data_IF_237424711517
#
_entry.id   IF_237424711517
#
_cell.length_a   1.000
_cell.length_b   1.000
_cell.length_c   1.000
_cell.angle_alpha   90.00
_cell.angle_beta   90.00
_cell.angle_gamma   90.00
#
_symmetry.space_group_name_H-M   'P 1'
#
loop_
_entity.id
_entity.type
_entity.pdbx_description
1 polymer ?
#
# COMPACT_ATOMS: atom_id res chain seq x y z
N UNK A 1 -2.03 -2.84 -5.80
CA UNK A 1 -3.15 -2.22 -5.49
C UNK A 1 -3.32 -1.49 -7.17
N UNK A 2 -4.37 -1.06 -7.53
CA UNK A 2 -4.51 -0.02 -8.34
C UNK A 2 -5.62 0.83 -8.21
N UNK A 3 -5.77 2.18 -8.82
CA UNK A 3 -6.79 3.27 -8.33
C UNK A 3 -6.58 4.05 -9.79
N UNK A 4 -7.98 4.84 -10.21
CA UNK A 4 -7.98 5.20 -11.30
C UNK A 4 -7.23 6.82 -10.58
N UNK A 5 -6.50 7.51 -11.69
CA UNK A 5 -6.17 8.61 -12.01
C UNK A 5 -7.20 9.57 -11.93
N UNK A 6 -6.99 11.06 -10.97
CA UNK A 6 -8.15 11.95 -11.11
C UNK A 6 -8.73 13.00 -12.15
N UNK A 7 -9.31 13.17 -12.31
CA UNK A 7 -10.28 13.99 -12.72
C UNK A 7 -10.71 13.29 -14.52
N UNK A 8 -10.01 14.30 -15.71
CA UNK A 8 -10.61 13.16 -16.88
C UNK A 8 -9.54 11.77 -17.31
N UNK A 9 -8.25 12.14 -16.58
CA UNK A 9 -7.50 10.69 -16.78
C UNK A 9 -8.12 9.92 -16.18
N UNK A 10 -8.44 9.86 -15.49
CA UNK A 10 -9.76 8.97 -14.63
C UNK A 10 -10.72 8.46 -15.58
N UNK A 11 -11.64 9.40 -15.89
CA UNK A 11 -13.05 9.14 -16.42
C UNK A 11 -12.31 8.16 -18.06
N UNK A 12 -11.55 8.72 -18.54
CA UNK A 12 -10.78 7.95 -19.97
C UNK A 12 -10.55 6.70 -19.34
N UNK A 13 -9.97 6.20 -17.81
CA UNK A 13 -9.63 4.84 -17.88
C UNK A 13 -8.07 4.77 -17.34
N UNK A 14 -7.35 5.89 -17.08
CA UNK A 14 -6.34 5.74 -16.53
C UNK A 14 -6.02 5.44 -15.26
N UNK A 15 -5.22 4.58 -15.16
CA UNK A 15 -5.01 4.03 -13.50
C UNK A 15 -4.00 4.28 -13.19
N UNK A 16 -2.96 4.14 -11.85
CA UNK A 16 -2.26 4.26 -11.70
C UNK A 16 -1.86 2.80 -10.45
N UNK A 17 -0.61 2.24 -10.36
CA UNK A 17 -0.62 0.96 -8.90
C UNK A 17 0.65 1.22 -8.43
N UNK A 18 0.35 0.59 -7.62
CA UNK A 18 1.35 0.38 -6.42
C UNK A 18 1.65 -0.90 -5.54
N UNK A 19 2.45 -1.61 -5.40
CA UNK A 19 2.39 -3.01 -4.92
C UNK A 19 2.12 -2.55 -3.26
N UNK A 20 1.19 -2.78 -2.88
CA UNK A 20 0.38 -2.06 -1.20
C UNK A 20 -0.72 -3.57 -1.56
N UNK A 21 -1.16 -3.53 0.17
CA UNK A 21 -2.05 -4.58 0.78
C UNK A 21 -3.37 -4.16 -0.10
N UNK A 22 -4.30 -5.40 -0.54
CA UNK A 22 -5.01 -5.17 -1.31
C UNK A 22 -6.27 -4.57 -1.00
N UNK A 23 -6.48 -4.37 0.31
CA UNK A 23 -7.22 -3.68 1.32
C UNK A 23 -6.99 -2.72 2.20
N UNK A 24 -6.20 -2.01 1.80
CA UNK A 24 -5.34 -0.46 2.47
C UNK A 24 -4.89 -0.53 3.99
N UNK A 25 -5.04 -2.31 4.70
CA UNK A 25 -5.23 -2.30 6.10
C UNK A 25 -3.51 -2.96 5.98
N UNK A 26 -2.50 -2.15 5.41
CA UNK A 26 -0.81 -2.37 5.84
C UNK A 26 -0.47 -2.63 7.05
N UNK A 27 -1.01 -1.20 7.77
CA UNK A 27 -0.74 -0.98 9.03
C UNK A 27 -0.75 -2.27 10.07
N UNK A 28 -2.19 -3.09 9.55
CA UNK A 28 -2.36 -3.98 10.75
C UNK A 28 -1.72 -5.20 10.42
N UNK A 29 -1.39 -5.93 9.01
CA UNK A 29 -0.39 -6.97 8.94
C UNK A 29 0.67 -6.65 9.32
N UNK A 30 1.37 -5.41 9.43
CA UNK A 30 3.16 -5.17 9.88
C UNK A 30 2.75 -5.12 11.13
N UNK A 31 2.14 -4.76 11.81
CA UNK A 31 2.03 -5.00 13.34
C UNK A 31 1.03 -6.17 13.46
N UNK A 32 1.11 -7.15 12.92
CA UNK A 32 0.81 -8.70 13.27
C UNK A 32 -0.70 -8.72 14.12
N UNK A 33 -1.37 -7.62 13.46
CA UNK A 33 -2.79 -7.49 14.20
C UNK A 33 -3.70 -8.13 13.39
N UNK A 34 -3.40 -8.33 11.85
CA UNK A 34 -4.56 -8.86 10.92
C UNK A 34 -3.53 -10.11 9.93
N UNK A 35 -3.45 -11.56 9.78
CA UNK A 35 -3.05 -12.50 9.04
C UNK A 35 -3.20 -12.17 7.48
N UNK A 36 -2.18 -12.48 6.42
CA UNK A 36 -2.40 -13.16 5.06
C UNK A 36 -2.92 -14.13 4.90
N UNK A 37 -3.51 -14.43 4.07
CA UNK A 37 -3.89 -15.94 3.46
C UNK A 37 -2.84 -16.60 3.50
N UNK A 38 -1.39 -16.17 3.33
CA UNK A 38 -0.12 -17.12 3.91
C UNK A 38 0.52 -16.96 5.14
N UNK A 39 -0.22 -16.67 6.29
CA UNK A 39 -0.04 -16.26 7.77
C UNK A 39 0.68 -14.82 7.87
N UNK A 40 1.81 -14.48 8.66
CA UNK A 40 2.73 -13.66 9.25
C UNK A 40 3.78 -14.49 8.79
N UNK A 41 4.48 -13.68 7.24
CA UNK A 41 5.49 -14.00 6.91
C UNK A 41 7.04 -13.96 7.28
N UNK A 42 7.71 -14.89 7.10
CA UNK A 42 9.05 -14.61 8.03
C UNK A 42 9.43 -13.34 8.58
N UNK A 43 10.07 -13.41 9.67
CA UNK A 43 10.69 -12.06 10.54
C UNK A 43 12.27 -11.90 9.28
N UNK A 44 12.13 -10.63 9.00
CA UNK A 44 12.87 -10.46 8.13
C UNK A 44 13.77 -9.70 9.08
N UNK A 45 13.94 -9.30 10.00
CA UNK A 45 15.01 -9.06 11.16
C UNK A 45 14.51 -7.45 10.89
N UNK A 46 13.72 -6.65 10.16
CA UNK A 46 13.07 -5.39 9.87
C UNK A 46 12.75 -4.76 10.82
N UNK A 47 13.23 -3.75 11.85
CA UNK A 47 12.60 -3.18 13.00
C UNK A 47 11.10 -2.76 12.71
N UNK A 48 10.10 -2.55 13.46
CA UNK A 48 8.35 -2.20 13.13
C UNK A 48 8.62 -0.73 12.58
N UNK A 49 9.10 -0.05 13.15
CA UNK A 49 9.44 1.02 12.94
C UNK A 49 9.51 0.90 11.64
N UNK A 50 10.45 0.80 10.76
CA UNK A 50 10.96 0.96 9.38
C UNK A 50 10.27 0.60 8.79
N UNK A 51 9.39 -0.44 9.10
CA UNK A 51 8.31 -1.25 8.61
C UNK A 51 7.14 -0.39 8.37
N UNK A 52 6.67 0.38 9.32
CA UNK A 52 5.94 1.18 9.33
C UNK A 52 6.51 2.77 8.30
N UNK A 53 7.58 3.00 8.23
CA UNK A 53 8.10 4.08 7.72
C UNK A 53 7.77 3.81 5.96
N UNK A 54 8.32 2.06 5.62
CA UNK A 54 8.67 2.36 4.42
C UNK A 54 6.55 2.07 3.75
N UNK A 55 6.31 1.89 4.25
CA UNK A 55 4.70 1.78 4.13
C UNK A 55 3.86 3.06 3.98
N UNK A 56 4.29 3.83 4.81
CA UNK A 56 4.06 5.21 4.61
C UNK A 56 4.56 6.10 3.87
N UNK A 57 5.71 6.09 3.38
CA UNK A 57 6.62 6.44 2.07
C UNK A 57 5.79 6.04 0.50
N UNK A 58 5.46 4.84 1.07
CA UNK A 58 4.79 3.86 -0.11
C UNK A 58 3.04 4.51 -0.63
N UNK A 59 2.53 4.53 0.47
CA UNK A 59 0.82 5.02 0.51
C UNK A 59 1.05 6.39 -0.12
N UNK A 60 1.94 7.48 0.80
CA UNK A 60 2.36 8.55 0.28
C UNK A 60 2.84 8.69 -1.23
N UNK A 61 3.57 7.67 -2.09
CA UNK A 61 3.52 8.20 -3.35
C UNK A 61 2.40 7.75 -4.03
N UNK A 62 1.71 6.51 -3.48
CA UNK A 62 0.61 6.22 -3.88
C UNK A 62 -0.52 7.35 -4.23
N UNK A 63 -1.06 7.69 -3.42
CA UNK A 63 -2.00 8.83 -3.51
C UNK A 63 -1.68 9.71 -3.94
N UNK A 64 -0.31 10.37 -4.01
CA UNK A 64 0.20 11.40 -5.23
C UNK A 64 0.53 10.60 -6.14
N UNK A 65 0.41 9.60 -6.77
CA UNK A 65 0.14 9.46 -8.55
C UNK A 65 -1.58 9.13 -8.36
N UNK A 66 -2.59 8.71 -7.89
CA UNK A 66 -3.46 9.30 -7.91
C UNK A 66 -3.78 10.37 -8.38
N UNK A 67 -3.64 11.53 -7.52
CA UNK A 67 -4.17 12.90 -7.54
C UNK A 67 -3.29 13.90 -8.68
N UNK A 68 -2.31 13.71 -9.28
CA UNK A 68 -1.26 14.05 -10.22
C UNK A 68 -2.60 13.63 -11.51
#
# INVERSE_FOLDING_TARGET
MSARRRCEAGKQGNTVGRYLCADLACSLYVRGRKQTLLGDGRDDGVPLEEKVARIRTNLDAFLASVVA
#
